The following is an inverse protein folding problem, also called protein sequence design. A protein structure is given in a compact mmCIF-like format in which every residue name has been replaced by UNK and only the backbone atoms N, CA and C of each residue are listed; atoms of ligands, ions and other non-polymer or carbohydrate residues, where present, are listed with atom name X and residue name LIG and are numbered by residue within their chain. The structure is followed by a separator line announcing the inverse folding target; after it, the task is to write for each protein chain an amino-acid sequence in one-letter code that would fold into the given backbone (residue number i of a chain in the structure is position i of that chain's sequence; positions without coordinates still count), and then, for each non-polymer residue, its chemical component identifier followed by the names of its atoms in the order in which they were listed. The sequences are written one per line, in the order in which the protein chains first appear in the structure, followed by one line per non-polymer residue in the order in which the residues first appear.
data_IF_960359441504
#
_entry.id   IF_960359441504
#
_cell.length_a   1.000
_cell.length_b   1.000
_cell.length_c   1.000
_cell.angle_alpha   90.00
_cell.angle_beta   90.00
_cell.angle_gamma   90.00
#
_symmetry.space_group_name_H-M   'P 1'
#
loop_
_entity.id
_entity.type
_entity.pdbx_description
1 polymer ?
#
# COMPACT_ATOMS: atom_id res chain seq x y z
N UNK A 1 34.56 30.70 44.72
CA UNK A 1 33.11 29.75 44.70
C UNK A 1 31.77 30.96 44.81
N UNK A 2 30.90 30.80 44.53
CA UNK A 2 30.24 29.97 43.36
C UNK A 2 29.09 30.53 43.09
N UNK A 3 28.81 29.85 41.58
CA UNK A 3 28.17 30.58 40.62
C UNK A 3 26.21 30.53 41.51
N UNK A 4 25.72 31.47 41.53
CA UNK A 4 23.95 31.59 41.28
C UNK A 4 23.77 31.70 39.58
N UNK A 5 23.17 31.06 39.39
CA UNK A 5 22.28 30.44 38.36
C UNK A 5 20.70 30.80 38.09
N UNK A 6 21.19 31.69 36.85
CA UNK A 6 19.61 32.36 36.32
C UNK A 6 18.49 30.69 36.00
N UNK A 7 17.12 31.24 36.10
CA UNK A 7 16.40 30.42 35.89
C UNK A 7 15.59 30.79 35.34
N UNK A 8 15.28 30.45 33.78
CA UNK A 8 14.69 30.98 32.61
C UNK A 8 13.31 29.91 32.75
N UNK A 9 12.15 30.86 32.42
CA UNK A 9 10.63 30.82 32.89
C UNK A 9 10.32 29.63 31.35
N UNK A 10 9.94 28.59 31.63
CA UNK A 10 9.33 27.65 30.52
C UNK A 10 7.85 27.67 30.80
N UNK A 11 6.95 28.37 30.45
CA UNK A 11 5.73 28.23 29.90
C UNK A 11 5.56 27.14 28.42
N UNK A 12 5.22 25.95 29.28
CA UNK A 12 4.88 24.52 29.18
C UNK A 12 3.35 24.59 29.11
N UNK A 13 2.65 25.31 28.24
CA UNK A 13 1.11 24.72 27.83
C UNK A 13 0.51 23.96 27.92
N UNK A 14 0.33 22.84 28.97
CA UNK A 14 -0.11 21.77 28.83
C UNK A 14 -2.12 21.75 28.42
N UNK A 15 -1.99 21.20 26.82
CA UNK A 15 -3.48 21.37 27.08
C UNK A 15 -4.07 19.96 27.01
N UNK A 16 -4.33 19.26 28.20
CA UNK A 16 -5.49 18.12 28.33
C UNK A 16 -6.42 18.87 27.93
N UNK A 17 -7.24 18.63 26.54
CA UNK A 17 -8.35 18.20 26.60
C UNK A 17 -8.91 16.73 26.47
N UNK A 18 -8.72 16.19 27.54
CA UNK A 18 -9.68 14.77 27.72
C UNK A 18 -11.22 15.31 26.78
N UNK A 19 -11.53 15.14 25.81
CA UNK A 19 -12.44 15.65 24.93
C UNK A 19 -13.50 14.11 25.01
N UNK A 20 -14.72 14.56 25.67
CA UNK A 20 -16.05 13.67 25.94
C UNK A 20 -16.25 13.30 24.71
N UNK A 21 -15.76 12.59 23.61
CA UNK A 21 -16.10 11.71 22.56
C UNK A 21 -15.03 10.75 22.70
N UNK A 22 -13.93 10.93 24.35
CA UNK A 22 -13.26 9.15 24.01
C UNK A 22 -14.80 7.93 24.88
N UNK A 23 -15.16 9.08 25.84
CA UNK A 23 -16.13 8.22 26.90
C UNK A 23 -17.34 7.82 26.20
N UNK A 24 -17.82 7.86 24.46
CA UNK A 24 -18.76 7.75 23.45
C UNK A 24 -17.78 6.80 22.74
N UNK A 25 -16.76 6.62 22.27
CA UNK A 25 -16.60 5.37 21.41
C UNK A 25 -16.46 4.22 22.77
N UNK A 26 -15.66 4.47 23.75
CA UNK A 26 -15.24 3.29 24.66
C UNK A 26 -16.79 2.58 25.47
N UNK A 27 -17.87 3.08 25.56
CA UNK A 27 -19.16 3.14 25.44
C UNK A 27 -19.53 2.23 24.51
N UNK A 28 -19.19 2.61 23.18
CA UNK A 28 -19.53 1.61 22.14
C UNK A 28 -18.52 0.67 21.27
N UNK A 29 -17.30 1.15 22.28
CA UNK A 29 -16.14 -0.26 22.39
C UNK A 29 -16.84 -1.46 22.95
N UNK A 30 -17.11 -1.40 24.00
CA UNK A 30 -17.93 -2.14 25.31
C UNK A 30 -18.95 -2.91 24.54
N UNK A 31 -19.84 -2.69 23.71
CA UNK A 31 -20.99 -3.19 22.64
C UNK A 31 -20.34 -4.02 21.69
N UNK A 32 -19.33 -4.16 21.16
CA UNK A 32 -19.07 -5.14 19.93
C UNK A 32 -18.01 -6.31 20.71
N UNK A 33 -17.98 -6.98 21.79
CA UNK A 33 -17.30 -7.46 22.43
C UNK A 33 -17.07 -9.28 21.78
N UNK A 34 -18.51 -9.40 21.57
CA UNK A 34 -18.66 -10.48 20.94
C UNK A 34 -18.20 -10.98 19.66
N UNK A 35 -17.45 -12.31 19.83
CA UNK A 35 -16.95 -12.97 18.31
C UNK A 35 -17.86 -12.95 17.13
N UNK A 36 -19.06 -13.58 17.46
CA UNK A 36 -20.36 -13.30 16.39
C UNK A 36 -20.84 -11.65 16.07
N UNK A 37 -20.96 -10.90 16.80
CA UNK A 37 -20.59 -9.41 16.61
C UNK A 37 -20.07 -8.72 15.70
N UNK A 38 -18.48 -9.27 16.15
CA UNK A 38 -17.35 -8.70 14.96
C UNK A 38 -17.94 -9.48 13.52
N UNK A 39 -17.81 -10.81 13.21
CA UNK A 39 -18.07 -11.48 12.24
C UNK A 39 -19.17 -10.64 11.76
N UNK A 40 -20.81 -10.28 12.02
CA UNK A 40 -21.92 -10.18 11.73
C UNK A 40 -21.47 -8.92 10.76
N UNK A 41 -20.56 -8.03 11.46
CA UNK A 41 -20.53 -6.29 11.45
C UNK A 41 -18.80 -6.40 10.01
N UNK A 42 -18.53 -7.60 9.48
CA UNK A 42 -17.73 -7.61 8.93
C UNK A 42 -17.96 -8.14 7.48
N UNK A 43 -19.25 -8.79 8.03
CA UNK A 43 -19.39 -9.59 6.28
C UNK A 43 -20.77 -8.24 5.88
N UNK A 44 -21.56 -7.67 7.12
CA UNK A 44 -21.83 -6.24 6.37
C UNK A 44 -20.80 -5.03 5.49
N UNK A 45 -19.70 -4.87 6.08
CA UNK A 45 -18.82 -4.15 5.06
C UNK A 45 -18.16 -4.93 3.83
N UNK A 46 -17.84 -6.03 4.38
CA UNK A 46 -17.38 -7.08 3.27
C UNK A 46 -18.58 -6.79 1.58
N UNK A 47 -19.71 -6.93 2.10
CA UNK A 47 -21.06 -6.93 1.78
C UNK A 47 -21.43 -5.79 0.37
N UNK A 48 -20.96 -4.89 1.65
CA UNK A 48 -21.56 -3.51 1.27
C UNK A 48 -20.50 -3.00 -0.09
N UNK A 49 -18.98 -3.06 0.46
CA UNK A 49 -18.10 -2.93 -0.69
C UNK A 49 -16.89 -3.70 -0.81
N UNK A 50 -16.89 -4.47 -1.65
CA UNK A 50 -15.79 -5.59 -1.11
C UNK A 50 -14.47 -5.04 -1.73
N UNK A 51 -14.51 -4.25 -2.71
CA UNK A 51 -13.15 -3.84 -3.05
C UNK A 51 -12.48 -2.79 -2.97
N UNK A 52 -13.17 -1.76 -2.09
CA UNK A 52 -12.94 -0.92 -1.09
C UNK A 52 -12.46 -1.71 0.21
N UNK A 53 -12.99 -2.54 0.97
CA UNK A 53 -12.85 -3.14 1.67
C UNK A 53 -11.31 -4.03 1.31
N UNK A 54 -11.21 -4.62 0.06
CA UNK A 54 -9.48 -5.20 0.05
C UNK A 54 -8.99 -4.25 -0.27
N UNK A 55 -8.98 -2.95 -0.71
CA UNK A 55 -8.17 -1.94 -0.87
C UNK A 55 -7.51 -1.53 0.44
N UNK A 56 -8.58 -1.61 1.60
CA UNK A 56 -8.01 -1.07 2.99
C UNK A 56 -7.00 -1.95 3.37
N UNK A 57 -7.36 -2.98 3.36
CA UNK A 57 -6.76 -4.14 4.08
C UNK A 57 -5.60 -4.29 3.52
N UNK A 58 -5.17 -4.34 1.87
CA UNK A 58 -4.47 -4.12 0.67
C UNK A 58 -2.92 -3.10 1.27
N UNK A 59 -3.68 -1.63 1.98
CA UNK A 59 -2.77 -0.80 1.77
C UNK A 59 -2.25 -1.16 3.36
N UNK A 60 -2.78 -1.54 4.55
CA UNK A 60 -2.91 -2.17 5.67
C UNK A 60 -1.42 -3.05 5.48
N UNK A 61 -1.52 -3.87 4.81
CA UNK A 61 -0.67 -4.97 4.60
C UNK A 61 0.75 -4.61 3.82
N UNK A 62 0.46 -3.99 3.06
CA UNK A 62 1.79 -3.21 2.88
C UNK A 62 2.83 -1.90 3.75
N UNK A 63 1.70 -1.91 4.42
CA UNK A 63 2.37 -0.65 5.37
C UNK A 63 2.69 -1.37 6.48
N UNK A 64 2.24 -3.00 7.08
CA UNK A 64 2.86 -3.98 8.02
C UNK A 64 3.97 -4.58 7.35
N UNK A 65 3.82 -5.38 6.05
CA UNK A 65 5.43 -5.42 5.09
C UNK A 65 6.17 -4.56 4.73
N UNK A 66 6.55 -3.32 5.11
CA UNK A 66 7.58 -2.62 4.91
C UNK A 66 8.60 -2.65 6.06
N UNK A 67 9.53 -2.61 5.56
CA UNK A 67 10.77 -2.15 6.59
C UNK A 67 10.71 -1.00 7.47
N UNK A 68 9.74 0.01 7.04
CA UNK A 68 9.36 0.89 7.60
C UNK A 68 8.12 1.08 8.34
N UNK A 69 7.78 0.45 8.83
CA UNK A 69 6.77 -0.41 9.47
C UNK A 69 6.36 0.58 10.83
N UNK A 70 6.81 1.21 11.34
CA UNK A 70 6.92 2.12 12.52
C UNK A 70 6.48 3.68 12.12
N UNK A 71 7.26 4.03 10.72
CA UNK A 71 6.38 5.21 10.39
C UNK A 71 5.16 4.91 9.79
N UNK A 72 5.09 4.22 9.16
CA UNK A 72 4.33 3.50 7.96
C UNK A 72 2.67 3.10 8.49
N UNK A 73 2.78 1.98 9.37
CA UNK A 73 2.08 1.54 10.20
C UNK A 73 1.51 2.06 11.35
N UNK A 74 0.43 2.85 11.01
CA UNK A 74 0.05 3.85 11.68
C UNK A 74 -1.79 3.86 11.24
N UNK A 75 -2.98 3.98 12.02
CA UNK A 75 -2.70 3.43 13.96
C UNK A 75 -2.55 1.73 13.33
N UNK A 76 -1.57 1.31 14.48
CA UNK A 76 -1.26 0.26 14.94
C UNK A 76 -2.39 -0.57 16.02
N UNK A 77 -2.54 -1.49 15.46
CA UNK A 77 -3.20 -2.64 15.98
C UNK A 77 -2.90 -2.75 17.53
N UNK A 78 -3.99 -2.31 18.48
CA UNK A 78 -3.77 -2.39 20.08
C UNK A 78 -3.38 -4.07 20.06
N UNK A 79 -3.94 -4.95 20.03
CA UNK A 79 -3.97 -6.22 20.04
C UNK A 79 -2.22 -6.69 20.28
N UNK A 80 -1.66 -6.26 19.06
CA UNK A 80 -0.22 -6.08 19.13
C UNK A 80 0.90 -5.63 19.61
N UNK A 81 0.55 -4.81 20.81
CA UNK A 81 0.86 -4.14 21.42
C UNK A 81 1.45 -4.51 22.88
N UNK A 82 2.44 -5.31 23.35
CA UNK A 82 3.16 -5.80 24.22
C UNK A 82 4.08 -4.97 25.35
N UNK A 83 3.47 -4.26 26.20
CA UNK A 83 4.21 -3.33 27.20
C UNK A 83 4.76 -2.04 26.41
N UNK A 84 3.93 -1.97 25.23
CA UNK A 84 4.50 -0.29 24.57
C UNK A 84 5.18 -0.76 23.60
N UNK A 85 5.49 -2.12 23.12
CA UNK A 85 6.32 -2.70 22.26
C UNK A 85 5.44 -3.42 21.24
N UNK A 86 5.50 -2.95 19.60
CA UNK A 86 4.86 -3.63 18.74
C UNK A 86 5.37 -5.02 18.64
N UNK A 87 4.19 -6.30 18.79
CA UNK A 87 4.90 -7.42 18.58
C UNK A 87 4.28 -7.72 17.06
N UNK A 88 5.86 -7.31 16.13
CA UNK A 88 5.14 -7.39 14.43
C UNK A 88 5.66 -8.78 14.03
N UNK A 89 6.09 -10.24 15.12
CA UNK A 89 6.30 -11.57 14.57
C UNK A 89 4.58 -12.27 14.58
N UNK A 90 4.10 -11.57 15.85
CA UNK A 90 2.88 -12.48 16.02
C UNK A 90 1.44 -11.53 14.78
N UNK A 91 1.74 -10.22 14.32
CA UNK A 91 0.88 -9.56 13.77
C UNK A 91 1.71 -10.08 11.85
N UNK A 92 2.66 -10.44 11.70
CA UNK A 92 2.73 -10.48 10.71
C UNK A 92 2.56 -12.11 10.05
N UNK A 93 2.44 -12.92 11.14
CA UNK A 93 1.92 -14.38 11.28
C UNK A 93 0.57 -14.23 11.09
N UNK A 94 -0.51 -13.70 11.75
CA UNK A 94 -1.97 -13.26 11.55
C UNK A 94 -2.26 -13.28 10.40
N UNK A 95 -1.47 -11.85 9.72
CA UNK A 95 -1.75 -11.57 8.91
C UNK A 95 -1.41 -12.64 7.23
N UNK A 96 -0.67 -13.47 7.31
CA UNK A 96 0.13 -14.41 6.44
C UNK A 96 -1.26 -15.46 5.87
N UNK A 97 -2.12 -15.95 7.58
CA UNK A 97 -3.40 -16.70 7.71
C UNK A 97 -4.47 -15.60 7.31
N UNK A 98 -4.69 -14.72 7.19
CA UNK A 98 -5.53 -14.35 6.38
C UNK A 98 -6.10 -15.02 5.08
N UNK A 99 -6.99 -15.55 4.78
CA UNK A 99 -7.36 -16.01 3.15
C UNK A 99 -8.18 -14.68 2.47
N UNK A 100 -8.23 -15.51 1.55
CA UNK A 100 -8.79 -14.40 0.83
C UNK A 100 -10.43 -13.97 1.12
N UNK A 101 -11.00 -12.63 0.54
CA UNK A 101 -11.67 -12.28 1.90
C UNK A 101 -13.38 -13.04 1.70
N UNK A 102 -13.33 -13.49 0.24
CA UNK A 102 -14.71 -14.23 -0.12
C UNK A 102 -14.53 -15.56 0.56
N UNK A 103 -13.58 -16.12 0.82
CA UNK A 103 -13.20 -17.39 1.56
C UNK A 103 -13.59 -17.30 3.38
N UNK A 104 -12.89 -15.86 3.54
CA UNK A 104 -12.98 -15.34 5.28
C UNK A 104 -15.12 -14.48 5.02
N UNK A 105 -15.59 -14.43 3.88
CA UNK A 105 -16.98 -14.48 3.89
C UNK A 105 -17.72 -15.35 4.28
N UNK A 106 -17.35 -16.70 3.80
CA UNK A 106 -18.20 -17.58 3.64
C UNK A 106 -17.89 -18.55 5.07
N UNK A 107 -16.91 -18.14 5.79
CA UNK A 107 -16.20 -18.87 7.08
C UNK A 107 -17.07 -18.33 7.76
N UNK A 108 -17.33 -16.46 7.82
CA UNK A 108 -18.31 -16.24 8.72
C UNK A 108 -19.67 -15.93 8.79
N UNK A 109 -20.57 -17.22 8.06
CA UNK A 109 -21.19 -17.96 7.90
C UNK A 109 -21.41 -18.93 9.17
N UNK A 110 -20.55 -19.75 9.29
CA UNK A 110 -20.30 -20.91 10.11
C UNK A 110 -19.66 -20.44 11.31
N UNK A 111 -21.11 -19.91 12.46
CA UNK A 111 -20.71 -19.64 13.59
C UNK A 111 -19.96 -20.14 14.23
N UNK A 112 -20.16 -21.43 13.98
CA UNK A 112 -19.67 -22.99 15.38
C UNK A 112 -17.78 -22.67 15.31
N UNK A 113 -17.35 -22.58 13.68
CA UNK A 113 -16.23 -22.55 13.17
C UNK A 113 -15.34 -20.75 13.70
N UNK A 114 -16.31 -20.19 13.97
CA UNK A 114 -15.38 -19.01 14.09
C UNK A 114 -13.98 -18.48 15.31
N UNK A 115 -14.50 -19.81 16.34
CA UNK A 115 -13.02 -19.35 17.50
C UNK A 115 -12.12 -19.71 16.65
N UNK A 116 -11.93 -20.85 15.43
CA UNK A 116 -11.00 -21.17 15.00
C UNK A 116 -9.96 -20.46 13.71
N UNK A 117 -10.47 -18.78 13.45
CA UNK A 117 -10.42 -17.70 13.05
C UNK A 117 -10.46 -16.66 13.95
N UNK A 118 -10.68 -16.56 15.45
CA UNK A 118 -10.86 -15.49 15.83
C UNK A 118 -9.58 -14.42 16.15
N UNK A 119 -8.39 -14.37 15.68
CA UNK A 119 -7.33 -13.66 15.66
C UNK A 119 -7.21 -12.90 14.36
N UNK A 120 -7.65 -13.68 12.81
CA UNK A 120 -8.26 -12.99 11.72
C UNK A 120 -9.42 -12.18 12.01
N UNK A 121 -10.28 -12.67 12.54
CA UNK A 121 -11.75 -12.09 12.79
C UNK A 121 -11.49 -10.31 13.57
N UNK A 122 -9.86 -10.42 14.29
CA UNK A 122 -10.48 -9.65 15.84
C UNK A 122 -9.28 -8.62 14.91
N UNK A 123 -8.58 -8.89 13.76
CA UNK A 123 -7.84 -8.12 12.90
C UNK A 123 -8.26 -7.66 11.59
N UNK A 124 -9.22 -7.92 11.26
CA UNK A 124 -10.00 -7.37 10.00
C UNK A 124 -10.81 -6.55 11.20
N UNK A 125 -11.71 -6.89 11.61
CA UNK A 125 -12.21 -6.05 12.24
C UNK A 125 -11.84 -4.89 13.09
N UNK A 126 -10.69 -4.97 13.35
CA UNK A 126 -9.97 -3.64 13.87
C UNK A 126 -9.92 -2.76 12.44
N UNK A 127 -9.37 -3.24 11.22
CA UNK A 127 -8.71 -2.45 10.44
C UNK A 127 -9.93 -2.17 9.26
N UNK A 128 -11.43 -2.43 9.37
CA UNK A 128 -12.10 -2.82 8.53
C UNK A 128 -13.34 -1.77 8.87
N UNK A 129 -13.66 -2.76 10.13
CA UNK A 129 -14.83 -1.72 10.81
C UNK A 129 -14.20 -0.35 12.00
N UNK A 130 -13.27 -0.73 12.98
CA UNK A 130 -13.04 -0.11 14.24
C UNK A 130 -12.53 1.02 13.63
N UNK A 131 -11.53 0.96 12.46
CA UNK A 131 -11.32 2.03 11.88
C UNK A 131 -12.14 2.89 11.25
N UNK A 132 -13.40 3.15 11.66
CA UNK A 132 -14.49 3.72 10.82
C UNK A 132 -13.88 5.07 9.90
N UNK A 133 -13.15 5.78 10.28
CA UNK A 133 -13.41 6.91 9.42
C UNK A 133 -11.55 7.29 8.92
N UNK A 134 -11.23 7.35 7.94
CA UNK A 134 -12.34 7.82 6.66
C UNK A 134 -12.84 6.31 5.70
N UNK A 135 -13.93 6.28 5.35
CA UNK A 135 -14.14 5.07 4.48
C UNK A 135 -13.88 5.26 3.30
N UNK A 136 -13.56 3.97 2.43
CA UNK A 136 -13.40 3.97 1.02
C UNK A 136 -14.93 4.03 0.44
N UNK A 137 -14.86 3.96 -1.05
CA UNK A 137 -16.32 3.75 -1.67
C UNK A 137 -15.57 3.58 -3.12
N UNK A 138 -15.70 2.28 -3.79
CA UNK A 138 -15.25 2.12 -4.83
C UNK A 138 -16.44 3.24 -5.93
N UNK A 139 -15.12 3.79 -6.95
CA UNK A 139 -15.58 4.40 -8.18
C UNK A 139 -16.23 3.95 -9.31
N UNK A 140 -17.42 3.88 -10.17
CA UNK A 140 -17.97 3.30 -10.83
C UNK A 140 -17.05 3.52 -12.30
N UNK A 141 -16.27 2.49 -12.84
CA UNK A 141 -15.77 3.05 -13.93
C UNK A 141 -16.15 3.64 -14.99
N UNK A 142 -17.33 3.84 -15.21
CA UNK A 142 -17.56 5.39 -16.02
C UNK A 142 -17.48 6.54 -15.84
N UNK A 143 -17.52 6.80 -14.65
CA UNK A 143 -17.12 7.93 -14.15
C UNK A 143 -15.80 8.64 -13.93
N UNK A 144 -14.79 7.59 -14.07
CA UNK A 144 -13.23 7.43 -13.83
C UNK A 144 -12.62 8.89 -14.89
N UNK A 145 -13.09 8.96 -16.16
CA UNK A 145 -12.75 10.02 -17.29
C UNK A 145 -12.91 11.45 -16.47
N UNK A 146 -14.26 11.34 -15.76
CA UNK A 146 -14.85 12.85 -15.16
C UNK A 146 -14.22 13.25 -13.94
N UNK A 147 -13.74 12.35 -12.98
CA UNK A 147 -12.76 12.89 -11.99
C UNK A 147 -11.24 13.11 -12.46
N UNK A 148 -10.85 11.99 -13.62
CA UNK A 148 -9.34 12.95 -13.82
C UNK A 148 -9.39 14.06 -14.34
N UNK A 149 -10.38 14.54 -14.98
CA UNK A 149 -10.66 15.93 -15.41
C UNK A 149 -11.11 17.33 -14.66
N UNK A 150 -11.09 16.42 -13.23
CA UNK A 150 -11.43 17.42 -12.09
C UNK A 150 -9.76 18.43 -11.86
N UNK A 151 -8.92 17.55 -12.12
CA UNK A 151 -7.47 18.33 -12.43
C UNK A 151 -7.52 18.99 -13.60
N UNK A 152 -7.25 20.08 -14.08
CA UNK A 152 -7.02 20.92 -15.16
C UNK A 152 -5.32 20.41 -16.15
N UNK A 153 -5.86 18.83 -16.12
CA UNK A 153 -4.42 18.28 -16.44
C UNK A 153 -4.62 18.86 -18.39
N UNK A 154 -3.11 19.20 -18.50
CA UNK A 154 -3.03 19.64 -20.17
C UNK A 154 -2.78 18.42 -20.67
N UNK A 155 -2.16 17.04 -20.24
CA UNK A 155 -2.23 16.46 -20.84
C UNK A 155 -3.21 14.84 -20.36
N UNK A 156 -3.27 13.96 -21.87
CA UNK A 156 -4.24 12.78 -21.14
C UNK A 156 -3.85 12.10 -20.10
N UNK A 157 -4.73 11.92 -18.79
CA UNK A 157 -3.84 11.45 -17.71
C UNK A 157 -3.96 9.72 -18.00
N UNK A 158 -2.74 9.24 -17.87
CA UNK A 158 -3.08 7.40 -17.74
C UNK A 158 -4.30 6.92 -17.05
N UNK A 159 -4.81 6.04 -17.58
CA UNK A 159 -6.32 5.28 -17.01
C UNK A 159 -5.61 4.49 -15.40
N UNK A 160 -6.39 4.68 -14.51
CA UNK A 160 -6.29 3.46 -13.56
C UNK A 160 -7.48 2.61 -13.49
N UNK A 161 -7.17 1.15 -13.20
CA UNK A 161 -7.69 0.16 -13.22
C UNK A 161 -8.70 0.63 -12.12
N UNK A 162 -8.84 0.54 -11.07
CA UNK A 162 -9.50 1.38 -9.96
C UNK A 162 -9.71 2.76 -9.24
N UNK A 163 -10.40 3.18 -8.96
CA UNK A 163 -11.05 4.97 -8.50
C UNK A 163 -11.35 4.14 -7.22
N UNK A 164 -11.10 4.95 -5.63
CA UNK A 164 -11.27 5.01 -4.93
C UNK A 164 -11.83 6.05 -4.18
N UNK A 165 -13.10 7.01 -3.53
CA UNK A 165 -13.39 8.21 -2.98
C UNK A 165 -13.65 7.77 -1.55
N UNK A 166 -12.40 9.17 -0.99
CA UNK A 166 -12.42 8.96 0.54
C UNK A 166 -13.00 9.68 0.72
N UNK A 167 -14.04 9.29 1.80
CA UNK A 167 -15.62 9.63 2.27
C UNK A 167 -15.28 9.82 3.94
N UNK A 168 -15.16 11.10 4.02
CA UNK A 168 -15.33 11.50 5.47
C UNK A 168 -16.89 11.78 6.48
N UNK A 169 -17.05 11.28 7.31
CA UNK A 169 -18.65 11.85 8.48
C UNK A 169 -18.39 13.09 8.40
N UNK A 170 -20.06 13.35 7.55
CA UNK A 170 -20.32 14.85 7.84
C UNK A 170 -20.46 15.29 9.34
N UNK A 171 -20.02 14.69 10.24
CA UNK A 171 -20.36 15.04 11.86
C UNK A 171 -18.51 14.97 12.18
N UNK A 172 -17.83 14.92 11.23
CA UNK A 172 -15.68 14.60 11.93
C UNK A 172 -15.68 15.70 11.95
N UNK A 173 -15.04 15.86 13.33
CA UNK A 173 -13.99 17.23 13.23
C UNK A 173 -13.12 17.77 11.82
N UNK A 174 -12.91 16.61 11.36
CA UNK A 174 -12.18 17.11 9.70
C UNK A 174 -12.60 17.25 8.88
N UNK A 175 -14.33 16.80 8.83
CA UNK A 175 -14.69 17.62 7.99
C UNK A 175 -15.61 18.82 7.72
N UNK A 176 -16.00 19.00 9.13
CA UNK A 176 -16.30 20.50 9.91
C UNK A 176 -15.36 21.21 9.66
N UNK A 177 -13.93 21.33 9.82
CA UNK A 177 -12.94 21.96 9.92
C UNK A 177 -12.36 22.69 8.52
N UNK A 178 -12.69 21.33 7.82
CA UNK A 178 -12.66 21.45 6.25
C UNK A 178 -13.42 22.05 5.63
N UNK A 179 -14.65 22.14 5.61
CA UNK A 179 -15.41 23.26 5.67
C UNK A 179 -15.74 24.62 5.86
N UNK A 180 -15.43 24.60 6.87
CA UNK A 180 -14.62 25.86 7.55
C UNK A 180 -13.92 27.10 7.08
N UNK A 181 -12.48 26.17 6.51
CA UNK A 181 -11.58 26.45 6.08
C UNK A 181 -11.67 27.33 3.96
N UNK A 182 -12.83 25.86 3.27
CA UNK A 182 -12.80 26.02 2.35
C UNK A 182 -14.10 27.41 1.86
N UNK A 183 -15.32 27.46 3.01
CA UNK A 183 -15.77 28.39 3.13
C UNK A 183 -15.73 29.39 2.18
N UNK A 184 -14.94 30.44 1.83
CA UNK A 184 -14.77 31.70 1.74
C UNK A 184 -13.52 31.67 0.47
N UNK A 185 -13.29 30.05 -0.03
CA UNK A 185 -11.59 30.25 -0.76
C UNK A 185 -12.31 29.03 -2.20
N UNK A 186 -11.57 29.59 -2.96
CA UNK A 186 -11.57 28.66 -4.28
C UNK A 186 -10.58 27.48 -4.04
N UNK A 187 -11.79 25.87 -4.42
CA UNK A 187 -10.92 24.72 -4.14
C UNK A 187 -10.66 24.00 -5.83
N UNK A 188 -9.52 24.08 -5.81
CA UNK A 188 -8.90 22.93 -6.86
C UNK A 188 -8.29 21.33 -6.60
N UNK A 189 -8.18 21.21 -7.41
CA UNK A 189 -7.35 19.45 -7.54
C UNK A 189 -5.86 19.15 -7.94
N UNK A 190 -5.39 18.14 -7.30
CA UNK A 190 -4.07 18.24 -7.59
C UNK A 190 -3.73 16.96 -7.70
N UNK A 191 -2.74 16.15 -8.10
CA UNK A 191 -1.85 14.84 -7.76
C UNK A 191 -0.99 15.20 -6.70
N UNK A 192 -1.04 14.27 -5.81
CA UNK A 192 -0.07 13.39 -4.90
C UNK A 192 0.15 12.27 -5.15
N UNK A 193 1.96 11.68 -5.32
CA UNK A 193 2.47 10.75 -5.56
C UNK A 193 3.09 10.14 -4.50
N UNK A 194 3.06 8.72 -3.50
CA UNK A 194 3.74 8.07 -2.40
C UNK A 194 3.93 6.53 -2.64
N UNK A 195 4.81 6.22 -2.24
CA UNK A 195 5.13 4.88 -1.68
C UNK A 195 3.97 4.06 -1.35
N UNK A 196 3.78 3.02 -1.78
CA UNK A 196 2.04 2.08 -1.45
C UNK A 196 2.00 1.87 0.27
N UNK A 197 3.41 1.88 1.04
CA UNK A 197 3.36 1.29 2.73
C UNK A 197 2.66 2.81 2.95
N UNK A 198 3.02 4.10 2.05
CA UNK A 198 2.60 5.20 3.11
C UNK A 198 1.15 5.29 3.02
N UNK A 199 0.16 4.87 2.32
CA UNK A 199 -0.96 4.92 1.74
C UNK A 199 -1.76 4.86 3.04
N UNK A 200 -1.27 3.70 3.70
CA UNK A 200 -2.23 3.41 4.47
C UNK A 200 -2.49 4.59 6.04
N UNK A 201 -0.67 5.07 6.75
CA UNK A 201 -1.00 5.88 7.23
C UNK A 201 -1.44 7.51 7.03
N UNK A 202 -1.40 7.42 5.63
CA UNK A 202 -1.72 8.80 4.90
C UNK A 202 -3.54 8.66 4.81
N UNK A 203 -4.24 7.33 4.58
CA UNK A 203 -5.72 7.42 4.55
C UNK A 203 -6.21 7.91 6.02
N UNK A 204 -5.90 7.27 7.16
CA UNK A 204 -5.91 7.28 8.61
C UNK A 204 -5.66 9.26 9.09
N UNK A 205 -4.63 9.60 9.07
CA UNK A 205 -4.06 11.00 9.27
C UNK A 205 -3.80 11.98 8.35
N UNK A 206 -3.81 12.12 7.09
CA UNK A 206 -3.52 12.62 5.91
C UNK A 206 -2.32 13.04 5.66
N UNK A 207 -2.26 14.00 4.96
CA UNK A 207 -0.85 14.74 4.43
C UNK A 207 -0.29 15.03 5.73
N UNK A 208 0.86 14.38 6.33
CA UNK A 208 1.57 15.24 6.75
C UNK A 208 3.10 16.31 6.63
N UNK A 209 3.28 17.24 6.82
CA UNK A 209 4.12 18.28 6.02
C UNK A 209 5.70 17.38 6.53
N UNK A 210 6.02 17.25 7.87
CA UNK A 210 6.79 16.37 8.81
C UNK A 210 7.44 15.04 8.24
N UNK A 211 6.43 14.19 7.40
CA UNK A 211 6.68 12.98 6.84
C UNK A 211 6.73 12.74 5.46
N UNK A 212 6.58 14.00 5.14
CA UNK A 212 7.47 14.33 3.67
C UNK A 212 9.01 14.72 3.56
N UNK A 213 9.41 14.25 2.48
CA UNK A 213 10.99 14.46 2.42
C UNK A 213 11.30 15.87 2.05
N UNK A 214 12.27 16.72 2.66
CA UNK A 214 12.67 18.04 2.84
C UNK A 214 13.22 17.99 1.23
N UNK A 215 13.12 18.72 0.42
CA UNK A 215 13.71 19.03 -0.92
C UNK A 215 14.46 20.46 -0.73
N UNK A 216 15.63 20.85 -1.69
CA UNK A 216 15.85 22.03 -2.20
C UNK A 216 14.48 23.29 -2.13
N UNK A 217 13.40 22.51 -2.28
CA UNK A 217 12.18 23.11 -2.95
C UNK A 217 11.30 23.61 -1.84
N UNK A 218 11.91 23.24 -0.29
CA UNK A 218 11.68 23.81 0.90
C UNK A 218 10.14 22.02 1.92
N UNK A 219 9.99 23.27 2.50
CA UNK A 219 9.15 21.59 3.51
C UNK A 219 8.00 22.30 2.85
N UNK A 220 6.98 21.18 2.61
CA UNK A 220 5.45 21.11 2.56
C UNK A 220 5.13 19.77 1.50
N UNK A 221 3.81 19.41 1.27
CA UNK A 221 2.95 18.86 0.69
C UNK A 221 3.30 18.82 -0.73
N UNK A 222 3.91 17.80 -1.19
CA UNK A 222 4.03 18.38 -3.02
C UNK A 222 2.87 17.92 -3.48
N UNK A 223 2.17 18.37 -4.64
CA UNK A 223 1.21 18.28 -5.25
C UNK A 223 1.50 18.67 -6.91
N UNK A 224 0.88 18.28 -7.97
CA UNK A 224 1.02 18.80 -9.29
C UNK A 224 -0.18 18.52 -9.95
N UNK A 225 -0.83 19.59 -11.03
CA UNK A 225 -1.65 19.42 -11.54
C UNK A 225 -1.67 18.65 -12.58
N UNK A 226 0.10 17.61 -12.99
CA UNK A 226 -0.67 16.93 -14.00
C UNK A 226 -0.17 15.63 -13.22
N UNK A 227 -1.30 14.73 -13.49
CA UNK A 227 -0.67 13.19 -12.96
C UNK A 227 0.49 12.64 -13.80
N UNK A 228 0.34 12.77 -14.76
CA UNK A 228 2.27 12.17 -15.39
C UNK A 228 3.47 12.77 -14.96
N UNK A 229 3.31 13.82 -13.93
CA UNK A 229 4.43 14.20 -13.40
C UNK A 229 4.34 13.62 -11.98
N UNK A 230 3.19 13.23 -11.32
CA UNK A 230 3.16 12.65 -10.40
C UNK A 230 3.50 10.63 -10.34
N UNK A 231 3.18 10.24 -11.44
CA UNK A 231 3.16 8.69 -11.66
C UNK A 231 4.62 8.26 -11.24
N UNK A 232 5.86 8.87 -11.18
CA UNK A 232 7.17 8.70 -11.20
C UNK A 232 7.38 8.41 -9.48
N UNK A 233 6.59 9.56 -8.51
CA UNK A 233 6.36 9.65 -7.15
C UNK A 233 5.75 8.42 -6.31
N UNK A 234 4.80 7.63 -7.70
CA UNK A 234 3.85 6.46 -6.84
C UNK A 234 4.67 5.00 -7.32
N UNK A 235 5.54 5.02 -6.55
CA UNK A 235 6.66 3.70 -6.78
C UNK A 235 5.55 2.59 -6.32
N UNK A 236 5.15 1.39 -7.04
CA UNK A 236 4.62 0.61 -7.21
C UNK A 236 5.06 -0.38 -5.66
N UNK A 237 4.54 -1.27 -5.12
CA UNK A 237 4.60 -2.02 -3.71
C UNK A 237 3.93 -3.28 -3.77
N UNK A 238 4.16 -4.08 -3.13
CA UNK A 238 3.49 -5.69 -2.67
C UNK A 238 2.39 -4.70 -1.47
N UNK A 239 0.97 -5.39 -2.07
CA UNK A 239 -0.06 -4.76 -1.33
C UNK A 239 -0.42 -6.42 -0.46
N UNK A 240 -1.54 -7.06 -1.01
CA UNK A 240 -2.05 -8.29 -0.27
C UNK A 240 -2.07 -9.61 -1.28
N UNK A 241 -1.28 -10.49 -1.17
CA UNK A 241 -1.16 -11.22 -1.95
C UNK A 241 -2.63 -12.19 -2.84
N UNK A 242 -3.73 -12.36 -1.37
CA UNK A 242 -5.10 -12.43 -2.38
C UNK A 242 -6.37 -11.41 -2.66
N UNK A 243 -5.52 -10.24 -2.62
CA UNK A 243 -5.81 -9.29 -3.00
C UNK A 243 -7.05 -9.69 -4.33
N UNK A 244 -8.20 -9.18 -4.54
CA UNK A 244 -8.87 -9.03 -5.77
C UNK A 244 -8.81 -8.29 -6.71
N UNK A 245 -8.36 -6.77 -6.55
CA UNK A 245 -7.67 -5.53 -7.08
C UNK A 245 -6.45 -5.82 -7.44
N UNK A 246 -5.66 -6.38 -7.07
CA UNK A 246 -4.22 -7.57 -6.92
C UNK A 246 -3.48 -6.98 -6.31
N UNK A 247 -2.33 -8.25 -6.51
CA UNK A 247 -1.42 -7.91 -5.27
C UNK A 247 0.27 -7.11 -5.21
N UNK A 248 0.13 -6.34 -6.67
CA UNK A 248 1.16 -5.47 -6.23
C UNK A 248 0.41 -3.84 -7.25
N UNK A 249 0.42 -3.15 -6.59
CA UNK A 249 -0.16 -1.92 -6.25
C UNK A 249 1.12 -0.51 -6.63
N UNK A 250 0.33 0.69 -7.48
CA UNK A 250 0.50 1.52 -7.02
C UNK A 250 -0.02 2.24 -6.78
N UNK A 251 0.07 3.79 -6.15
CA UNK A 251 -1.46 4.55 -5.72
C UNK A 251 -1.15 5.88 -6.34
N UNK A 252 -1.61 6.47 -6.48
CA UNK A 252 -1.56 8.17 -6.42
C UNK A 252 -3.25 8.33 -5.68
N UNK A 253 -2.74 9.79 -4.72
CA UNK A 253 -4.22 10.78 -4.55
C UNK A 253 -4.27 11.76 -5.18
N UNK A 254 -5.62 12.09 -5.56
CA UNK A 254 -6.69 13.19 -6.12
C UNK A 254 -6.60 13.84 -4.98
N UNK A 255 -6.46 15.18 -4.80
CA UNK A 255 -6.50 15.81 -3.04
C UNK A 255 -7.29 16.98 -3.87
N UNK A 256 -8.18 17.70 -2.78
CA UNK A 256 -8.80 18.91 -2.93
C UNK A 256 -8.10 19.95 -1.83
N UNK A 257 -7.35 21.32 -2.44
CA UNK A 257 -7.05 22.22 -2.14
C UNK A 257 -7.53 23.27 -2.05
N UNK A 258 -7.41 24.17 -0.98
CA UNK A 258 -7.77 25.39 -0.54
C UNK A 258 -7.21 26.22 -0.91
N UNK A 259 -7.28 27.03 -2.13
CA UNK A 259 -6.77 28.05 -2.13
C UNK A 259 -6.81 29.46 -1.47
N UNK A 260 -5.86 29.34 -0.51
CA UNK A 260 -5.89 30.43 0.59
C UNK A 260 -3.86 31.04 0.15
N UNK A 261 -4.03 32.13 0.19
CA UNK A 261 -2.32 32.57 -0.54
C UNK A 261 -1.63 32.27 0.52
N UNK A 262 -2.02 32.63 1.90
CA UNK A 262 -0.73 32.69 2.84
C UNK A 262 -0.52 30.73 3.08
N UNK A 263 -1.13 29.69 2.73
CA UNK A 263 -0.81 28.53 3.19
C UNK A 263 -0.30 27.62 1.71
N UNK A 264 -0.40 27.92 0.41
CA UNK A 264 -0.09 27.62 -0.53
C UNK A 264 0.99 28.38 -1.38
N UNK A 265 2.61 27.91 -1.54
CA UNK A 265 3.37 28.26 -2.20
C UNK A 265 3.52 27.69 -3.34
N UNK A 266 2.83 28.73 -5.02
CA UNK A 266 3.37 28.48 -6.19
C UNK A 266 4.67 28.45 -6.35
N UNK A 267 5.32 27.26 -6.50
CA UNK A 267 6.45 27.37 -6.91
C UNK A 267 6.48 26.70 -8.90
N UNK A 268 7.10 28.29 -9.35
CA UNK A 268 7.71 27.75 -10.46
C UNK A 268 9.17 27.16 -10.50
N UNK A 269 9.52 26.47 -11.51
CA UNK A 269 10.55 25.50 -11.41
C UNK A 269 11.87 27.08 -11.75
N UNK A 270 12.59 26.97 -11.14
CA UNK A 270 13.32 27.91 -11.19
C UNK A 270 14.10 27.73 -12.33
N UNK A 271 14.48 28.40 -13.36
CA UNK A 271 15.22 28.59 -14.16
C UNK A 271 16.34 29.56 -14.13
N UNK A 272 17.09 28.66 -14.16
CA UNK A 272 18.38 29.33 -13.61
C UNK A 272 18.90 29.95 -14.42
N UNK A 273 18.22 31.37 -14.80
CA UNK A 273 18.48 32.73 -15.55
C UNK A 273 19.38 33.19 -14.21
N UNK A 274 20.28 33.29 -14.20
CA UNK A 274 21.37 33.82 -13.23
C UNK A 274 22.37 34.19 -14.37
N UNK A 275 22.75 35.42 -14.98
CA UNK A 275 23.63 35.71 -15.98
C UNK A 275 23.81 35.05 -17.26
N UNK A 276 23.90 35.27 -18.41
CA UNK A 276 24.21 34.60 -19.61
C UNK A 276 24.90 33.69 -20.10
N UNK A 277 24.93 33.12 -20.93
CA UNK A 277 25.24 31.84 -21.69
C UNK A 277 25.38 30.44 -20.88
N UNK A 278 24.81 29.44 -20.97
CA UNK A 278 24.77 28.11 -21.21
C UNK A 278 23.73 27.19 -21.59
N UNK A 279 23.67 27.29 -22.87
CA UNK A 279 22.48 26.54 -23.28
C UNK A 279 22.83 24.93 -23.48
N UNK A 280 21.98 24.42 -22.66
CA UNK A 280 21.80 23.02 -22.36
C UNK A 280 20.70 22.11 -22.38
N UNK A 281 20.55 21.65 -23.87
CA UNK A 281 19.35 21.61 -24.73
C UNK A 281 18.52 19.87 -23.86
N UNK A 282 17.41 20.63 -23.38
CA UNK A 282 16.19 18.96 -22.36
C UNK A 282 15.59 19.55 -22.02
N UNK A 283 15.11 20.63 -21.37
CA UNK A 283 14.20 21.15 -20.81
C UNK A 283 13.22 21.81 -21.83
N UNK A 284 12.39 21.40 -22.18
CA UNK A 284 10.95 21.64 -22.57
C UNK A 284 10.69 22.65 -22.02
N UNK A 285 10.53 23.79 -22.09
CA UNK A 285 9.17 24.57 -21.66
C UNK A 285 8.28 25.00 -22.25
N UNK A 286 6.89 25.03 -22.23
CA UNK A 286 5.50 24.58 -23.07
C UNK A 286 5.35 26.19 -22.04
N UNK A 287 5.33 27.13 -23.26
CA UNK A 287 4.89 28.51 -22.79
C UNK A 287 4.06 28.33 -23.97
N UNK A 288 2.97 28.60 -23.39
CA UNK A 288 1.25 28.88 -24.28
C UNK A 288 0.64 29.68 -23.48
N UNK A 289 0.69 31.18 -24.60
CA UNK A 289 0.04 32.50 -24.10
C UNK A 289 0.59 33.21 -23.29
N UNK A 290 1.93 33.33 -23.16
CA UNK A 290 2.86 34.18 -22.39
C UNK A 290 2.87 33.97 -20.84
N UNK A 291 1.85 33.11 -20.30
CA UNK A 291 1.79 32.74 -19.03
C UNK A 291 2.64 31.63 -18.39
N UNK A 292 3.19 31.82 -17.17
CA UNK A 292 4.81 30.99 -16.77
C UNK A 292 3.46 29.87 -15.79
N UNK A 293 3.86 28.49 -17.02
CA UNK A 293 2.73 27.51 -16.22
C UNK A 293 3.42 26.86 -14.34
N UNK A 294 2.65 26.74 -13.93
CA UNK A 294 2.55 26.40 -12.41
C UNK A 294 3.27 24.81 -13.04
N UNK A 295 3.67 24.09 -12.48
CA UNK A 295 4.22 22.89 -12.99
C UNK A 295 4.03 22.02 -11.59
N UNK A 296 4.06 22.32 -10.24
CA UNK A 296 4.04 22.29 -8.64
C UNK A 296 3.71 23.10 -8.22
N UNK A 297 2.51 22.58 -6.98
CA UNK A 297 2.29 23.44 -6.02
C UNK A 297 3.42 22.62 -4.35
N UNK A 298 3.42 23.55 -3.63
CA UNK A 298 3.73 23.33 -2.30
C UNK A 298 2.62 23.83 -1.02
N UNK A 299 2.24 22.84 -0.59
CA UNK A 299 1.47 23.39 0.12
C UNK A 299 2.09 23.10 1.70
N UNK A 300 2.12 24.06 2.60
CA UNK A 300 2.95 24.44 3.51
C UNK A 300 2.07 24.15 4.78
N UNK A 301 0.65 24.29 4.55
CA UNK A 301 -0.38 24.03 5.54
C UNK A 301 -1.34 22.97 5.45
N UNK A 302 -0.90 21.97 5.55
CA UNK A 302 -1.67 20.43 5.50
C UNK A 302 -3.18 20.26 5.81
N UNK A 303 -3.87 21.30 6.80
CA UNK A 303 -5.05 21.51 6.68
C UNK A 303 -5.17 22.27 5.77
N UNK A 304 -5.07 22.66 4.53
CA UNK A 304 -5.95 23.13 3.28
C UNK A 304 -6.08 22.25 2.14
N UNK A 305 -5.23 20.90 2.53
CA UNK A 305 -4.93 19.85 1.65
C UNK A 305 -6.16 18.63 2.39
N UNK A 306 -7.06 18.02 1.86
CA UNK A 306 -7.58 16.82 1.83
C UNK A 306 -7.29 15.44 0.69
N UNK A 307 -7.41 14.46 1.34
CA UNK A 307 -7.56 13.42 0.09
C UNK A 307 -9.30 13.21 -0.44
N UNK A 308 -9.15 13.34 -1.62
CA UNK A 308 -10.72 13.11 -2.02
C UNK A 308 -10.69 11.36 -2.70
N UNK A 309 -9.70 11.36 -3.90
CA UNK A 309 -9.64 9.96 -4.41
C UNK A 309 -8.08 9.39 -4.59
N UNK A 310 -8.29 8.05 -4.27
CA UNK A 310 -7.29 7.25 -4.32
C UNK A 310 -7.43 6.72 -5.67
N UNK A 311 -6.69 6.65 -6.93
CA UNK A 311 -6.12 5.97 -7.98
C UNK A 311 -5.58 4.68 -8.02
N UNK A 312 -5.47 3.97 -8.32
CA UNK A 312 -4.92 2.34 -7.71
C UNK A 312 -4.55 2.32 -9.15
N UNK A 313 -3.41 1.90 -9.47
CA UNK A 313 -2.63 1.19 -10.30
C UNK A 313 -2.28 -0.64 -10.13
N UNK A 314 -3.29 -1.31 -10.13
CA UNK A 314 -2.73 -2.92 -10.47
C UNK A 314 -1.38 -3.16 -11.34
N UNK A 315 -0.88 -3.74 -11.19
CA UNK A 315 -0.48 -4.35 -12.09
C UNK A 315 -0.47 -6.07 -12.18
N UNK A 316 -1.49 -6.29 -13.39
CA UNK A 316 -1.17 -7.79 -13.30
C UNK A 316 -0.08 -8.68 -13.32
N UNK A 317 0.11 -9.37 -12.26
CA UNK A 317 1.32 -9.86 -12.24
C UNK A 317 1.53 -10.64 -14.08
N UNK A 318 2.79 -10.47 -14.31
CA UNK A 318 3.38 -10.71 -15.82
C UNK A 318 4.11 -12.04 -15.02
N UNK A 319 3.82 -13.34 -14.98
CA UNK A 319 3.78 -14.76 -15.01
C UNK A 319 2.89 -15.00 -13.39
N UNK A 320 1.83 -15.56 -13.71
CA UNK A 320 1.49 -16.68 -13.02
C UNK A 320 0.55 -17.33 -13.60
N UNK A 321 -0.09 -16.67 -14.61
CA UNK A 321 -1.34 -17.36 -15.89
C UNK A 321 -0.76 -19.03 -16.03
N UNK A 322 -0.94 -19.74 -14.68
CA UNK A 322 -1.10 -21.20 -15.39
C UNK A 322 -2.70 -21.15 -15.54
N UNK A 323 -2.59 -21.09 -17.31
CA UNK A 323 -3.80 -21.71 -16.93
C UNK A 323 -5.03 -23.11 -16.44
N UNK A 324 -5.14 -22.81 -15.55
CA UNK A 324 -6.37 -23.84 -15.02
C UNK A 324 -6.98 -24.19 -16.65
N UNK A 325 -6.45 -24.93 -17.29
CA UNK A 325 -7.07 -25.89 -18.10
C UNK A 325 -7.77 -26.77 -18.09
N UNK A 326 -9.66 -26.92 -17.85
CA UNK A 326 -9.72 -28.16 -17.25
C UNK A 326 -9.49 -29.29 -18.46
N UNK A 327 -9.03 -30.84 -17.38
CA UNK A 327 -8.70 -31.48 -18.23
C UNK A 327 -8.60 -32.56 -17.51
N UNK A 328 -9.06 -33.44 -17.58
CA UNK A 328 -9.64 -34.80 -16.99
C UNK A 328 -7.71 -35.40 -17.25
N UNK A 329 -7.45 -36.71 -16.34
CA UNK A 329 -6.91 -37.86 -16.48
C UNK A 329 -5.28 -37.76 -15.93
N UNK A 330 -4.91 -38.68 -14.74
CA UNK A 330 -4.03 -39.29 -14.65
C UNK A 330 -3.72 -38.58 -13.02
N UNK A 331 -3.46 -38.77 -11.69
CA UNK A 331 -2.95 -38.98 -10.54
C UNK A 331 -1.98 -39.14 -9.95
N UNK A 332 -0.68 -39.18 -10.03
CA UNK A 332 0.79 -39.71 -9.30
C UNK A 332 1.84 -39.02 -9.41
N UNK A 333 1.81 -38.03 -10.72
CA UNK A 333 3.25 -36.65 -11.03
C UNK A 333 2.33 -35.11 -10.50
N UNK A 334 1.49 -35.12 -9.89
CA UNK A 334 0.73 -33.77 -9.51
C UNK A 334 1.21 -33.34 -8.21
N UNK A 335 1.42 -34.00 -7.58
CA UNK A 335 1.62 -34.05 -6.19
C UNK A 335 3.33 -33.48 -5.73
N UNK A 336 4.19 -34.15 -6.30
CA UNK A 336 5.60 -33.29 -6.46
C UNK A 336 6.00 -32.40 -7.08
N UNK A 337 5.24 -32.18 -8.14
CA UNK A 337 5.11 -30.51 -8.82
C UNK A 337 4.61 -29.46 -7.76
N UNK A 338 3.44 -30.16 -7.21
CA UNK A 338 2.26 -29.03 -6.47
C UNK A 338 3.16 -29.01 -4.95
N UNK A 339 3.99 -29.79 -4.32
CA UNK A 339 4.90 -29.51 -3.13
C UNK A 339 6.15 -28.55 -3.42
N UNK A 340 6.64 -28.48 -5.13
CA UNK A 340 7.96 -27.87 -5.41
C UNK A 340 7.42 -26.77 -5.85
N UNK A 341 6.19 -26.14 -5.73
CA UNK A 341 5.56 -24.83 -6.16
C UNK A 341 5.36 -24.32 -4.96
N UNK A 342 4.69 -24.87 -3.61
CA UNK A 342 4.84 -24.65 -2.48
C UNK A 342 5.85 -24.22 -1.90
N UNK A 343 6.78 -24.76 -2.38
CA UNK A 343 8.17 -25.34 -1.17
C UNK A 343 9.23 -24.51 -2.05
N UNK A 344 8.81 -23.39 -2.07
CA UNK A 344 9.76 -22.93 -3.43
C UNK A 344 11.88 -22.94 -2.86
N UNK A 345 11.75 -22.39 -1.61
CA UNK A 345 12.71 -22.52 -0.73
C UNK A 345 13.11 -23.57 -0.67
N UNK A 346 13.20 -24.80 -0.10
CA UNK A 346 13.68 -25.60 -0.13
C UNK A 346 13.32 -26.75 -1.40
N UNK A 347 13.15 -26.64 -2.40
CA UNK A 347 13.07 -26.67 -3.54
C UNK A 347 14.60 -26.32 -4.13
N UNK A 348 15.07 -24.78 -4.12
CA UNK A 348 16.13 -24.52 -4.38
C UNK A 348 17.04 -25.09 -3.86
N UNK A 349 17.22 -25.05 -2.25
CA UNK A 349 18.00 -25.66 -1.59
C UNK A 349 18.29 -27.11 -1.83
N UNK A 350 17.52 -27.68 -1.88
CA UNK A 350 17.55 -29.61 -3.08
C UNK A 350 18.22 -29.44 -4.11
N UNK A 351 17.83 -28.54 -5.08
CA UNK A 351 18.33 -28.53 -6.70
C UNK A 351 19.81 -27.44 -6.33
N UNK A 352 19.69 -27.15 -5.41
CA UNK A 352 21.26 -26.70 -5.23
C UNK A 352 22.43 -27.77 -4.91
N UNK A 353 21.52 -28.80 -3.45
CA UNK A 353 22.80 -29.69 -3.07
C UNK A 353 22.60 -30.86 -4.05
N UNK A 354 21.61 -30.85 -4.93
CA UNK A 354 22.21 -31.82 -5.88
C UNK A 354 22.90 -31.35 -7.15
N UNK A 355 23.04 -29.89 -7.26
CA UNK A 355 24.36 -29.52 -8.39
C UNK A 355 25.68 -29.72 -7.38
N UNK A 356 25.82 -29.77 -6.29
CA UNK A 356 26.84 -29.82 -5.75
C UNK A 356 27.42 -31.34 -5.11
N UNK A 357 26.39 -31.91 -5.16
CA UNK A 357 26.37 -33.23 -5.51
C UNK A 357 26.64 -33.80 -6.66
N UNK A 358 26.36 -33.42 -7.85
CA UNK A 358 26.83 -33.72 -9.26
C UNK A 358 28.33 -33.27 -9.59
N UNK A 359 28.70 -31.98 -9.01
CA UNK A 359 29.99 -31.67 -9.57
C UNK A 359 31.41 -32.28 -8.78
N UNK A 360 30.72 -32.89 -7.16
CA UNK A 360 31.59 -33.90 -6.30
C UNK A 360 31.51 -35.17 -6.99
N UNK A 361 30.37 -35.52 -7.56
CA UNK A 361 30.60 -37.14 -8.32
C UNK A 361 31.46 -36.79 -9.39
N UNK A 362 31.60 -36.19 -10.46
CA UNK A 362 32.08 -35.26 -11.27
C UNK A 362 33.59 -35.18 -11.18
N UNK A 363 34.07 -34.94 -10.32
CA UNK A 363 35.17 -34.38 -9.70
C UNK A 363 36.04 -35.68 -8.75
N UNK A 364 35.07 -36.78 -8.82
CA UNK A 364 35.72 -37.95 -7.94
C UNK A 364 36.18 -39.03 -9.06
N UNK A 365 37.76 -39.59 -9.11
CA UNK A 365 38.40 -40.20 -9.80
C UNK A 365 37.88 -42.14 -9.80
N UNK A 366 37.73 -42.97 -8.66
CA UNK A 366 36.91 -43.91 -9.00
C UNK A 366 35.42 -44.31 -9.78
N UNK A 367 34.55 -42.87 -9.42
CA UNK A 367 33.29 -42.89 -10.18
C UNK A 367 33.48 -42.58 -11.80
N UNK A 368 34.51 -42.15 -12.19
CA UNK A 368 34.95 -41.69 -13.84
C UNK A 368 35.20 -42.82 -14.25
N UNK A 369 35.78 -43.70 -13.55
CA UNK A 369 36.53 -45.53 -14.24
C UNK A 369 34.98 -46.43 -14.10
N UNK A 370 33.82 -46.01 -13.23
CA UNK A 370 32.61 -46.89 -13.17
C UNK A 370 31.86 -46.06 -14.37
N UNK A 371 31.93 -44.61 -14.53
CA UNK A 371 30.91 -44.10 -15.92
C UNK A 371 31.88 -44.94 -17.35
N UNK A 372 32.81 -44.77 -17.06
CA UNK A 372 33.44 -45.51 -18.29
C UNK A 372 33.31 -47.09 -18.39
N UNK A 373 33.05 -47.92 -17.37
CA UNK A 373 32.70 -49.39 -17.88
C UNK A 373 31.06 -49.42 -18.29
N UNK A 374 30.37 -48.19 -17.42
CA UNK A 374 28.71 -48.47 -18.20
C UNK A 374 28.51 -48.13 -19.58
N UNK A 375 29.60 -47.10 -20.10
CA UNK A 375 29.05 -46.70 -21.80
C UNK A 375 29.41 -47.61 -22.30
N UNK A 376 30.62 -48.42 -22.01
CA UNK A 376 31.72 -49.29 -22.77
C UNK A 376 30.15 -50.57 -22.86
N UNK A 377 29.62 -50.44 -21.77
CA UNK A 377 28.53 -51.91 -21.87
C UNK A 377 27.44 -51.36 -22.35
N UNK A 378 27.13 -50.17 -22.49
CA UNK A 378 25.99 -49.62 -22.96
C UNK A 378 26.41 -49.62 -24.54
N UNK A 379 27.57 -49.04 -24.82
CA UNK A 379 27.90 -49.19 -27.06
C UNK A 379 28.11 -50.62 -27.03
N UNK A 380 28.22 -52.05 -26.20
CA UNK A 380 28.43 -53.15 -26.64
C UNK A 380 26.87 -53.72 -26.74
N UNK A 381 26.23 -53.19 -25.39
CA UNK A 381 24.61 -53.66 -25.83
C UNK A 381 24.13 -52.87 -27.29
N UNK A 382 24.37 -51.58 -27.69
CA UNK A 382 23.68 -51.21 -28.70
C UNK A 382 24.71 -51.68 -30.11
N UNK A 383 25.65 -52.02 -30.09
CA UNK A 383 26.81 -52.45 -30.87
C UNK A 383 25.84 -54.43 -31.20
N UNK A 384 25.14 -54.94 -30.31
CA UNK A 384 24.83 -56.08 -30.21
C UNK A 384 23.09 -55.82 -30.86
N UNK A 385 22.75 -54.90 -31.04
CA UNK A 385 20.81 -54.16 -31.42
C UNK A 385 21.37 -53.60 -33.28
N UNK A 386 22.77 -54.08 -33.77
CA UNK A 386 22.64 -53.89 -35.18
C UNK A 386 23.33 -54.55 -35.92
N UNK A 387 23.17 -55.92 -35.57
CA UNK A 387 23.00 -57.25 -36.59
C UNK A 387 22.02 -57.79 -37.02
#
# INVERSE_FOLDING_TARGET
MEREHEVLSETGTNCNIASVSETMSDINQTKLDTLEKKAVHLRLVLEKDFKAADLKWSLFVAAAFSFRYESCLRPFPPAFMKSGIKDMDELLSVITDVPALDLVLQQLDNLEALPNISDIIDLLFYVLVRLKEPTLKTVPTDVHEQILAMANTMTTPSKPQHIFQVISSNKSTVELKWKELSKNHNVFYAYHGNRLENFYTILNFGLQQHLNKNTSLGNGVYLSPELSATIPHSHGGFGWGASCIGGHLSCVALCEVVDAPEGINYQKPVSNEGDGLYKDGKTDHMRVNGETQVTQYIVTNCDLVRIRYLLVYAKQPASLRFHARNSNRNGRFRGFRHWLARHKLLSILLGYGLLLATIGFANNQPIQYYYKILFKKIDMALASTRV
#
